data_IF_387149380004
#
_entry.id   IF_387149380004
#
_cell.length_a   1.000
_cell.length_b   1.000
_cell.length_c   1.000
_cell.angle_alpha   90.00
_cell.angle_beta   90.00
_cell.angle_gamma   90.00
#
_symmetry.space_group_name_H-M   'P 1'
#
loop_
_entity.id
_entity.type
_entity.pdbx_description
1 polymer ?
#
# COMPACT_ATOMS: atom_id res chain seq x y z
N UNK A 1 -20.82 -9.80 4.27
CA UNK A 1 -21.09 -8.46 3.45
C UNK A 1 -20.78 -7.24 4.24
N UNK A 2 -19.61 -6.41 3.70
CA UNK A 2 -19.23 -5.15 3.95
C UNK A 2 -20.14 -4.28 4.31
N UNK A 3 -20.59 -3.79 5.94
CA UNK A 3 -21.49 -2.54 6.06
C UNK A 3 -20.75 -1.45 5.73
N UNK A 4 -21.63 -0.25 5.55
CA UNK A 4 -20.97 0.62 5.44
C UNK A 4 -19.93 1.58 6.35
N UNK A 5 -20.12 1.09 7.49
CA UNK A 5 -19.15 1.73 8.51
C UNK A 5 -17.54 1.09 7.92
N UNK A 6 -17.64 -0.47 8.08
CA UNK A 6 -16.56 -0.77 7.33
C UNK A 6 -15.91 -0.53 6.46
N UNK A 7 -16.49 -0.03 5.36
CA UNK A 7 -16.34 0.25 4.05
C UNK A 7 -15.57 2.02 4.33
N UNK A 8 -16.33 2.93 5.60
CA UNK A 8 -15.54 3.91 5.22
C UNK A 8 -14.34 4.00 6.63
N UNK A 9 -14.45 3.22 7.24
CA UNK A 9 -13.13 2.81 7.85
C UNK A 9 -11.74 2.52 7.03
N UNK A 10 -12.34 1.36 6.75
CA UNK A 10 -11.13 0.88 5.45
C UNK A 10 -10.62 2.20 4.61
N UNK A 11 -11.26 2.96 3.93
CA UNK A 11 -11.01 3.96 3.35
C UNK A 11 -10.31 4.92 4.05
N UNK A 12 -10.56 5.34 5.24
CA UNK A 12 -10.05 6.55 6.08
C UNK A 12 -8.84 5.92 6.33
N UNK A 13 -8.52 4.60 7.11
CA UNK A 13 -7.10 4.15 6.96
C UNK A 13 -6.52 4.01 5.73
N UNK A 14 -7.12 3.34 4.71
CA UNK A 14 -6.35 4.17 3.27
C UNK A 14 -5.94 5.25 2.78
N UNK A 15 -6.66 6.22 3.29
CA UNK A 15 -6.13 7.23 3.21
C UNK A 15 -4.82 8.15 3.61
N UNK A 16 -5.17 7.66 5.72
CA UNK A 16 -4.13 7.93 6.29
C UNK A 16 -2.67 7.47 5.88
N UNK A 17 -2.87 6.24 5.16
CA UNK A 17 -1.69 4.79 4.59
C UNK A 17 -1.03 5.92 3.64
N UNK A 18 -1.97 6.61 2.74
CA UNK A 18 -1.69 6.71 1.31
C UNK A 18 -0.78 8.52 1.86
N UNK A 19 -1.28 9.32 2.76
CA UNK A 19 -0.93 10.18 3.18
C UNK A 19 0.61 10.52 4.08
N UNK A 20 0.72 8.79 4.95
CA UNK A 20 1.90 8.53 5.75
C UNK A 20 3.05 7.84 4.36
N UNK A 21 2.82 7.84 3.22
CA UNK A 21 3.81 7.15 2.13
C UNK A 21 4.02 8.63 1.42
N UNK A 22 2.94 9.40 1.44
CA UNK A 22 3.47 10.76 0.67
C UNK A 22 4.31 11.78 1.36
N UNK A 23 3.73 12.39 2.16
CA UNK A 23 3.99 13.42 3.16
C UNK A 23 5.03 13.20 3.96
N UNK A 24 5.91 12.12 4.36
CA UNK A 24 6.94 11.96 4.53
C UNK A 24 7.81 12.30 3.66
N UNK A 25 7.37 11.98 2.95
CA UNK A 25 8.62 11.95 1.50
C UNK A 25 8.68 13.46 0.82
N UNK A 26 7.65 13.89 1.04
CA UNK A 26 7.49 15.35 0.70
C UNK A 26 8.19 16.00 1.77
N UNK A 27 8.62 15.88 2.90
CA UNK A 27 9.11 16.87 4.16
C UNK A 27 10.62 16.70 4.02
N UNK A 28 10.54 15.14 3.83
CA UNK A 28 12.27 14.57 3.77
C UNK A 28 13.24 14.79 2.60
N UNK A 29 12.44 15.96 1.49
CA UNK A 29 13.01 16.57 0.48
C UNK A 29 14.04 18.40 0.89
N UNK A 30 13.62 18.59 2.14
CA UNK A 30 13.79 19.76 3.59
C UNK A 30 14.81 19.32 4.62
N UNK A 31 13.94 18.42 5.14
CA UNK A 31 14.90 18.01 6.48
C UNK A 31 15.66 16.87 7.13
N UNK A 32 15.54 16.19 5.53
CA UNK A 32 16.06 14.64 5.68
C UNK A 32 15.14 13.62 6.55
N UNK A 33 15.48 12.77 6.37
CA UNK A 33 15.06 10.96 7.23
C UNK A 33 14.76 11.92 8.46
N UNK A 34 13.56 11.60 9.11
CA UNK A 34 13.27 12.19 10.39
C UNK A 34 12.66 11.13 11.43
N UNK A 35 12.71 10.66 13.03
CA UNK A 35 12.21 9.75 13.51
C UNK A 35 10.67 9.78 13.15
N UNK A 36 10.01 11.12 13.21
CA UNK A 36 8.47 11.10 12.59
C UNK A 36 8.39 10.53 11.41
N UNK A 37 9.13 10.99 10.43
CA UNK A 37 8.63 10.56 9.11
C UNK A 37 9.04 9.31 8.80
N UNK A 38 10.45 8.92 9.61
CA UNK A 38 9.98 6.97 9.69
C UNK A 38 9.19 6.49 9.73
N UNK A 39 8.61 6.76 11.29
CA UNK A 39 7.31 6.41 11.95
C UNK A 39 6.24 6.65 11.18
N UNK A 40 5.97 7.55 10.20
CA UNK A 40 4.78 7.43 9.96
C UNK A 40 4.64 6.37 8.60
N UNK A 41 5.71 6.59 7.85
CA UNK A 41 6.04 5.47 6.20
C UNK A 41 6.21 4.11 7.31
N UNK A 42 6.54 3.46 8.16
CA UNK A 42 6.49 1.96 8.95
C UNK A 42 5.78 2.04 10.02
N UNK A 43 4.28 2.63 9.81
CA UNK A 43 2.90 2.01 10.10
C UNK A 43 2.37 2.09 8.69
N UNK A 44 2.28 3.01 7.62
CA UNK A 44 1.76 2.97 6.67
C UNK A 44 0.79 1.68 5.51
N UNK A 45 2.31 0.61 5.53
CA UNK A 45 1.24 -1.00 5.63
C UNK A 45 0.76 -1.60 5.80
N UNK A 46 0.26 -1.23 6.94
CA UNK A 46 -0.84 -1.60 8.11
C UNK A 46 -1.86 -1.16 8.18
N UNK A 47 -2.17 -0.10 8.12
CA UNK A 47 -2.97 1.27 7.42
C UNK A 47 -3.41 0.58 6.05
N UNK A 48 -2.81 0.55 4.90
CA UNK A 48 -3.34 -0.29 3.90
C UNK A 48 -3.85 -1.84 3.91
N UNK A 49 -3.68 -2.69 5.12
CA UNK A 49 -4.41 -3.57 5.16
C UNK A 49 -5.82 -3.93 4.86
N UNK A 50 -6.85 -2.77 5.29
CA UNK A 50 -8.10 -2.57 5.59
C UNK A 50 -8.66 -2.56 3.95
N UNK A 51 -8.09 -1.30 3.45
CA UNK A 51 -8.36 -1.26 2.37
C UNK A 51 -7.89 -1.83 1.27
N UNK A 52 -6.89 -2.73 0.96
CA UNK A 52 -7.14 -3.57 -0.01
C UNK A 52 -8.22 -4.71 0.06
N UNK A 53 -8.13 -4.96 1.47
CA UNK A 53 -9.59 -5.50 1.73
C UNK A 53 -10.61 -5.76 1.09
N UNK A 54 -11.25 -4.47 1.59
CA UNK A 54 -12.16 -3.67 0.98
C UNK A 54 -12.43 -3.57 -0.40
N UNK A 55 -11.11 -3.30 -0.97
CA UNK A 55 -11.32 -2.84 -2.57
C UNK A 55 -11.47 -4.73 -3.33
N UNK A 56 -10.67 -5.39 -2.56
CA UNK A 56 -11.08 -7.11 -2.86
C UNK A 56 -12.90 -7.15 -3.15
N UNK A 57 -13.03 -7.15 -2.28
CA UNK A 57 -14.69 -7.05 -1.83
C UNK A 57 -15.59 -6.86 -2.72
N UNK A 58 -15.18 -5.18 -2.94
CA UNK A 58 -15.70 -4.78 -4.42
C UNK A 58 -15.83 -5.28 -5.52
N UNK A 59 -14.47 -6.17 -5.65
CA UNK A 59 -14.55 -6.45 -7.59
C UNK A 59 -14.67 -8.23 -7.05
N UNK A 60 -14.96 -8.86 -6.17
CA UNK A 60 -14.98 -10.59 -6.42
C UNK A 60 -15.61 -10.97 -7.22
N UNK A 61 -17.06 -10.71 -7.36
CA UNK A 61 -17.93 -10.71 -8.85
C UNK A 61 -17.05 -10.88 -10.14
N UNK A 62 -16.75 -9.44 -10.15
CA UNK A 62 -16.24 -9.40 -11.48
C UNK A 62 -14.90 -10.09 -11.68
N UNK A 63 -13.48 -10.19 -11.22
CA UNK A 63 -12.28 -11.18 -11.19
C UNK A 63 -12.72 -12.41 -11.05
N UNK A 64 -13.59 -12.93 -10.23
CA UNK A 64 -13.56 -14.35 -10.12
C UNK A 64 -11.57 -14.74 -9.20
N UNK A 65 -11.27 -15.83 -9.57
CA UNK A 65 -10.33 -16.55 -8.69
C UNK A 65 -8.81 -16.20 -8.55
N UNK A 66 -9.28 -15.44 -9.85
CA UNK A 66 -7.74 -14.78 -10.24
C UNK A 66 -7.60 -13.34 -9.68
N UNK A 67 -8.57 -12.65 -9.14
CA UNK A 67 -9.00 -11.79 -8.13
C UNK A 67 -8.08 -12.07 -7.08
N UNK A 68 -8.83 -13.03 -6.05
CA UNK A 68 -8.82 -13.73 -5.27
C UNK A 68 -7.78 -14.04 -4.94
N UNK A 69 -6.63 -14.72 -5.36
CA UNK A 69 -5.29 -15.31 -5.69
C UNK A 69 -4.17 -13.85 -5.83
N UNK A 70 -5.02 -12.65 -6.94
CA UNK A 70 -4.07 -11.77 -6.69
C UNK A 70 -3.91 -10.97 -5.18
N UNK A 71 -5.32 -10.88 -4.39
CA UNK A 71 -5.34 -10.04 -3.64
C UNK A 71 -4.54 -11.12 -2.18
N UNK A 72 -5.01 -12.03 -2.17
CA UNK A 72 -4.29 -12.95 -1.32
C UNK A 72 -2.40 -13.09 -1.71
N UNK A 73 -2.01 -12.97 -2.45
CA UNK A 73 -0.48 -13.10 -2.73
C UNK A 73 0.03 -10.99 -2.05
N UNK A 74 -1.07 -10.44 -2.50
CA UNK A 74 -0.50 -8.61 -2.43
C UNK A 74 -1.13 -8.76 -0.64
N UNK A 75 -2.22 -9.52 0.24
CA UNK A 75 -2.09 -9.56 1.64
C UNK A 75 -0.81 -10.34 2.03
N UNK A 76 -0.40 -11.16 1.92
CA UNK A 76 0.48 -12.07 2.19
C UNK A 76 1.99 -10.71 2.08
N UNK A 77 2.29 -10.65 0.82
CA UNK A 77 2.86 -9.17 0.75
C UNK A 77 3.00 -8.40 1.41
N UNK A 78 2.28 -7.48 1.53
CA UNK A 78 1.77 -6.54 2.06
C UNK A 78 1.98 -6.67 4.09
N UNK A 79 1.93 -8.05 4.25
CA UNK A 79 1.93 -8.20 5.43
C UNK A 79 3.58 -8.59 6.03
N UNK A 80 4.34 -9.21 5.02
CA UNK A 80 5.88 -9.63 4.86
C UNK A 80 6.74 -8.11 4.60
N UNK A 81 5.77 -6.82 3.82
CA UNK A 81 7.02 -6.29 3.67
C UNK A 81 6.11 -4.95 4.50
N UNK A 82 5.07 -4.95 5.26
CA UNK A 82 5.26 -3.92 6.03
C UNK A 82 6.08 -4.72 7.41
N UNK A 83 6.21 -5.63 8.06
CA UNK A 83 6.90 -6.03 8.83
C UNK A 83 8.58 -5.84 8.57
N UNK A 84 9.24 -5.59 7.10
CA UNK A 84 10.35 -5.19 6.92
C UNK A 84 10.07 -3.92 6.92
N UNK A 85 9.24 -2.74 6.53
CA UNK A 85 9.20 -1.72 6.33
C UNK A 85 9.01 -0.60 8.01
N UNK A 86 8.90 -1.64 8.79
CA UNK A 86 8.34 -1.29 10.51
C UNK A 86 9.51 -1.96 10.83
N UNK A 87 10.45 -2.58 10.64
CA UNK A 87 11.94 -3.23 11.15
C UNK A 87 12.71 -2.17 10.62
N UNK A 88 12.61 -1.67 9.12
CA UNK A 88 13.50 -0.32 8.74
C UNK A 88 13.84 0.72 9.37
N UNK A 89 12.25 1.25 9.05
CA UNK A 89 11.55 2.76 9.77
C UNK A 89 11.47 3.05 11.30
N UNK A 90 11.36 2.27 12.55
CA UNK A 90 10.57 2.27 13.77
C UNK A 90 12.01 1.32 14.66
N UNK A 91 12.45 0.10 14.11
CA UNK A 91 13.32 -0.57 15.01
C UNK A 91 15.15 -0.62 14.75
N UNK A 92 14.98 -0.07 13.59
CA UNK A 92 16.50 -0.17 13.16
C UNK A 92 16.93 1.34 12.54
N UNK A 93 15.64 2.25 12.14
CA UNK A 93 16.28 3.29 12.05
C UNK A 93 17.38 4.30 13.03
N UNK A 94 17.48 3.95 14.08
CA UNK A 94 18.45 4.68 15.17
C UNK A 94 19.71 4.29 15.49
N UNK A 95 20.25 2.88 14.34
CA UNK A 95 21.18 2.56 14.07
C UNK A 95 21.98 3.51 13.34
N UNK A 96 23.50 2.99 13.82
CA UNK A 96 24.59 3.89 12.75
C UNK A 96 24.46 3.19 11.94
N UNK A 97 24.89 3.77 10.39
CA UNK A 97 24.60 3.72 8.88
C UNK A 97 25.63 2.31 8.76
N UNK A 98 27.07 2.49 9.61
CA UNK A 98 28.25 0.75 9.37
C UNK A 98 27.06 -0.07 9.90
N UNK A 99 26.67 -0.05 10.92
CA UNK A 99 25.92 -0.96 11.70
C UNK A 99 24.42 -1.42 10.29
N UNK A 100 23.88 -0.61 10.48
CA UNK A 100 22.75 -1.17 9.22
C UNK A 100 23.04 -1.83 7.69
N UNK A 101 24.34 -1.14 7.17
CA UNK A 101 25.13 -1.17 6.17
C UNK A 101 25.70 -2.80 6.55
N UNK A 102 26.05 -3.26 7.41
CA UNK A 102 26.66 -4.80 7.88
C UNK A 102 25.59 -5.95 7.54
N UNK A 103 24.43 -5.45 8.63
CA UNK A 103 23.20 -5.86 9.15
C UNK A 103 22.93 -6.12 7.20
N UNK A 104 22.32 -5.26 6.50
CA UNK A 104 21.47 -5.11 5.44
C UNK A 104 22.88 -5.93 4.51
N UNK A 105 23.85 -5.96 4.77
CA UNK A 105 24.87 -6.65 3.35
C UNK A 105 24.85 -8.43 3.96
N UNK A 106 24.40 -8.68 5.05
CA UNK A 106 24.23 -10.29 5.75
C UNK A 106 22.82 -10.60 5.38
N UNK A 107 22.33 -11.74 5.68
CA UNK A 107 21.35 -12.61 5.47
C UNK A 107 20.10 -11.77 5.68
N UNK A 108 20.39 -10.95 6.82
CA UNK A 108 18.95 -9.96 7.13
C UNK A 108 18.01 -9.32 5.46
N UNK A 109 19.36 -8.68 4.89
CA UNK A 109 19.08 -7.66 3.58
C UNK A 109 18.35 -8.67 2.46
N UNK A 110 18.73 -9.95 2.30
CA UNK A 110 18.22 -11.07 1.88
C UNK A 110 17.00 -10.96 2.12
N UNK A 111 16.48 -11.42 3.27
CA UNK A 111 15.26 -11.65 3.96
C UNK A 111 14.43 -10.54 3.36
N UNK A 112 14.84 -8.96 3.79
CA UNK A 112 14.17 -7.88 3.55
C UNK A 112 13.55 -7.85 1.66
N UNK A 113 14.92 -8.09 1.22
CA UNK A 113 14.66 -7.88 -0.04
C UNK A 113 13.46 -9.39 -0.66
N UNK A 114 13.60 -10.47 -0.30
CA UNK A 114 12.48 -11.31 -0.54
C UNK A 114 10.83 -11.12 -0.05
N UNK A 115 10.97 -10.27 1.05
CA UNK A 115 9.57 -9.87 1.87
C UNK A 115 9.13 -9.03 0.53
N UNK A 116 10.25 -8.00 0.44
CA UNK A 116 10.03 -7.16 -0.40
C UNK A 116 9.36 -7.13 -1.89
N UNK A 117 10.07 -8.38 -2.82
CA UNK A 117 9.94 -8.96 -3.99
C UNK A 117 8.25 -9.76 -4.01
N UNK A 118 8.00 -10.26 -2.74
CA UNK A 118 6.65 -10.88 -2.54
C UNK A 118 5.50 -10.18 -2.59
N UNK A 119 5.34 -8.81 -2.13
CA UNK A 119 4.71 -7.53 -2.23
C UNK A 119 4.90 -7.09 -3.53
N UNK A 120 6.04 -7.06 -4.38
CA UNK A 120 5.91 -6.04 -5.52
C UNK A 120 4.98 -7.57 -6.48
N UNK A 121 5.20 -8.44 -6.41
CA UNK A 121 4.20 -9.12 -7.15
C UNK A 121 2.85 -9.13 -6.96
N UNK A 122 2.67 -9.61 -5.33
CA UNK A 122 1.66 -9.17 -5.12
C UNK A 122 0.89 -8.20 -5.49
N UNK A 123 1.47 -6.55 -5.03
CA UNK A 123 1.24 -5.40 -6.07
C UNK A 123 0.43 -5.26 -7.51
N UNK A 124 1.61 -6.21 -8.32
CA UNK A 124 1.14 -5.87 -9.53
C UNK A 124 0.23 -6.93 -9.80
N UNK A 125 -0.46 -8.27 -9.41
CA UNK A 125 -1.46 -8.83 -9.86
C UNK A 125 -2.45 -8.13 -9.18
N UNK A 126 -2.46 -7.62 -8.14
CA UNK A 126 -3.53 -7.03 -7.39
C UNK A 126 -3.77 -5.60 -8.35
N UNK A 127 -3.01 -5.20 -8.58
CA UNK A 127 -3.50 -4.31 -9.55
C UNK A 127 -3.84 -4.43 -10.77
N UNK A 128 -3.26 -5.23 -11.64
CA UNK A 128 -3.89 -5.76 -12.63
C UNK A 128 -5.16 -6.32 -12.52
N UNK A 129 -5.43 -6.79 -11.38
CA UNK A 129 -6.99 -7.57 -11.05
C UNK A 129 -7.79 -6.50 -11.17
N UNK A 130 -7.30 -4.87 -10.72
CA UNK A 130 -8.37 -3.86 -10.39
C UNK A 130 -8.68 -3.12 -11.69
N UNK A 131 -7.63 -3.36 -12.47
CA UNK A 131 -7.75 -2.60 -14.19
C UNK A 131 -8.60 -3.78 -15.10
N UNK A 132 -8.34 -4.99 -14.39
CA UNK A 132 -9.50 -6.35 -15.29
C UNK A 132 -10.59 -6.08 -15.40
N UNK A 133 -11.19 -6.03 -13.44
CA UNK A 133 -12.33 -5.75 -13.01
C UNK A 133 -12.79 -4.38 -13.93
N UNK A 134 -12.27 -3.33 -14.06
CA UNK A 134 -13.01 -2.02 -14.38
C UNK A 134 -14.03 -1.72 -13.05
N UNK A 135 -14.03 -1.86 -12.01
CA UNK A 135 -14.91 -1.84 -10.82
C UNK A 135 -14.03 -0.56 -10.06
N UNK A 136 -12.93 -0.04 -10.21
CA UNK A 136 -11.92 0.71 -9.94
C UNK A 136 -11.40 1.67 -10.51
N UNK A 137 -10.98 3.23 -10.62
CA UNK A 137 -10.56 3.91 -11.18
C UNK A 137 -9.04 3.14 -12.01
N UNK A 138 -8.93 3.02 -13.15
CA UNK A 138 -7.72 2.43 -13.47
C UNK A 138 -6.66 3.45 -13.44
N UNK A 139 -6.45 4.88 -13.72
CA UNK A 139 -5.55 5.33 -12.88
C UNK A 139 -4.73 4.60 -11.76
N UNK A 140 -5.61 5.04 -10.46
CA UNK A 140 -4.78 4.79 -9.45
C UNK A 140 -4.68 3.19 -9.11
N UNK A 141 -5.05 2.39 -10.06
CA UNK A 141 -5.04 1.27 -10.15
C UNK A 141 -3.62 0.71 -10.87
N UNK A 142 -3.71 1.17 -11.79
CA UNK A 142 -1.96 0.98 -12.07
C UNK A 142 -1.53 1.88 -11.29
N UNK A 143 -1.21 2.80 -10.87
CA UNK A 143 -0.19 3.49 -9.94
C UNK A 143 -0.10 2.46 -8.85
N UNK A 144 -0.73 1.89 -8.46
CA UNK A 144 -0.62 0.64 -7.51
C UNK A 144 0.22 -0.75 -8.10
N UNK A 145 -0.29 -0.61 -9.39
CA UNK A 145 0.64 -2.18 -9.95
C UNK A 145 1.97 -1.58 -10.38
N UNK A 146 2.12 -0.25 -10.28
CA UNK A 146 3.72 -0.09 -10.87
C UNK A 146 4.43 1.21 -9.33
N UNK A 147 3.62 1.86 -8.71
CA UNK A 147 4.48 2.60 -8.14
C UNK A 147 4.99 1.74 -6.25
N UNK A 148 4.09 0.78 -6.15
CA UNK A 148 3.85 0.03 -5.27
C UNK A 148 5.37 -1.59 -4.73
N UNK A 149 5.07 -1.71 -6.12
CA UNK A 149 6.92 -2.50 -6.72
C UNK A 149 7.45 -1.71 -6.45
N UNK A 150 7.83 -0.67 -7.38
CA UNK A 150 9.16 0.68 -7.78
C UNK A 150 9.54 0.67 -6.13
N UNK A 151 8.41 0.92 -5.11
CA UNK A 151 8.25 1.16 -3.64
C UNK A 151 9.37 0.14 -2.98
N UNK A 152 8.67 -1.09 -3.32
CA UNK A 152 9.49 -2.29 -2.36
C UNK A 152 10.94 -2.65 -3.17
N UNK A 153 11.46 -2.31 -3.98
CA UNK A 153 12.60 -2.18 -4.93
C UNK A 153 13.53 -1.22 -4.19
N UNK A 154 12.86 -0.67 -4.09
CA UNK A 154 13.76 1.02 -3.70
C UNK A 154 14.15 1.18 -2.22
N UNK A 155 13.18 0.21 -1.20
CA UNK A 155 13.32 0.01 -0.09
C UNK A 155 14.49 0.14 0.57
N UNK A 156 15.58 -1.06 0.24
CA UNK A 156 16.91 -1.20 0.79
C UNK A 156 18.00 -0.21 0.11
N UNK A 157 17.51 0.98 -0.60
CA UNK A 157 18.59 1.93 -1.09
C UNK A 157 18.54 3.18 -1.10
N UNK A 158 19.40 4.23 -0.75
CA UNK A 158 19.64 5.36 0.08
C UNK A 158 18.59 5.74 -0.70
N UNK A 159 18.07 7.02 0.15
CA UNK A 159 16.90 8.55 0.20
C UNK A 159 17.79 9.15 -1.03
N UNK A 160 17.02 9.25 -2.51
CA UNK A 160 17.19 9.94 -3.50
C UNK A 160 15.46 10.61 -4.25
N UNK A 161 15.74 11.97 -4.85
CA UNK A 161 14.82 12.64 -5.49
C UNK A 161 13.92 11.29 -6.43
N UNK A 162 14.12 9.85 -6.93
CA UNK A 162 13.78 9.24 -7.12
C UNK A 162 12.73 8.67 -6.11
N UNK A 163 13.71 8.24 -5.14
CA UNK A 163 12.83 6.98 -4.18
C UNK A 163 11.61 8.01 -3.41
N UNK A 164 11.88 9.22 -3.04
CA UNK A 164 10.66 10.43 -2.93
C UNK A 164 9.44 10.50 -4.04
N UNK A 165 9.73 10.99 -5.26
CA UNK A 165 8.84 10.36 -6.39
C UNK A 165 8.25 9.68 -5.89
N UNK A 166 8.68 8.16 -5.98
CA UNK A 166 7.63 6.69 -6.04
C UNK A 166 7.29 7.00 -4.74
N UNK A 167 7.51 7.13 -4.12
CA UNK A 167 6.29 7.23 -2.35
C UNK A 167 5.50 7.83 -2.65
N UNK A 168 6.07 9.53 -3.38
CA UNK A 168 4.22 10.09 -3.43
C UNK A 168 3.80 9.66 -4.53
N UNK A 169 3.90 9.19 -5.33
CA UNK A 169 3.48 8.37 -6.25
C UNK A 169 2.64 6.95 -5.65
N UNK A 170 2.89 6.60 -5.30
CA UNK A 170 2.64 5.53 -4.13
C UNK A 170 1.51 5.83 -3.36
N UNK A 171 1.92 6.48 -2.28
CA UNK A 171 0.98 7.26 -1.41
C UNK A 171 -0.57 7.98 -2.53
N UNK A 172 0.11 8.59 -2.95
CA UNK A 172 -1.25 9.37 -4.22
C UNK A 172 -2.04 8.40 -4.55
N UNK A 173 -1.94 7.39 -4.91
CA UNK A 173 -2.55 5.85 -5.97
C UNK A 173 -3.29 5.44 -4.75
N UNK A 174 -2.77 5.03 -3.22
CA UNK A 174 -3.76 4.53 -2.28
C UNK A 174 -4.43 5.33 -1.91
N UNK A 175 -3.96 6.53 -1.79
CA UNK A 175 -5.13 7.47 -1.23
C UNK A 175 -6.53 7.89 -2.23
N UNK A 176 -6.05 7.97 -3.28
CA UNK A 176 -7.21 8.10 -4.71
C UNK A 176 -7.95 6.52 -5.10
N UNK A 177 -7.74 5.82 -4.10
CA UNK A 177 -8.54 4.15 -3.97
C UNK A 177 -9.30 4.90 -2.97
N UNK A 178 -8.51 4.93 -1.66
CA UNK A 178 -9.36 5.43 -0.73
C UNK A 178 -10.26 6.10 -0.73
N UNK A 179 -10.07 7.51 -1.56
CA UNK A 179 -11.18 8.55 -1.67
C UNK A 179 -12.21 8.42 -2.64
N UNK A 180 -12.34 7.10 -3.24
CA UNK A 180 -12.78 6.55 -4.21
C UNK A 180 -14.10 5.66 -3.20
N UNK A 181 -13.23 4.92 -2.67
CA UNK A 181 -13.39 3.93 -2.13
C UNK A 181 -15.00 4.14 -0.67
N UNK A 182 -14.37 5.47 -0.12
CA UNK A 182 -14.98 6.39 0.19
C UNK A 182 -16.45 6.96 -0.43
N UNK A 183 -16.02 7.67 -1.13
CA UNK A 183 -17.31 8.38 -1.76
C UNK A 183 -18.36 7.23 -2.53
N UNK A 184 -17.96 6.22 -2.91
CA UNK A 184 -18.84 5.37 -3.20
C UNK A 184 -19.30 4.47 -1.78
N UNK A 185 -18.93 4.44 -0.69
CA UNK A 185 -19.96 3.97 0.58
C UNK A 185 -20.62 5.51 1.27
N UNK A 186 -21.17 6.62 0.46
CA UNK A 186 -21.74 7.67 0.75
C UNK A 186 -22.92 7.28 -0.10
N UNK A 187 -22.89 6.78 -1.25
CA UNK A 187 -24.20 6.37 -2.47
C UNK A 187 -25.06 5.71 -1.64
N UNK A 188 -26.49 6.20 -1.62
CA UNK A 188 -27.47 5.39 -1.13
C UNK A 188 -27.78 4.30 -1.69
N UNK A 189 -28.31 2.51 -1.34
CA UNK A 189 -28.80 1.52 -1.70
C UNK A 189 -30.10 1.83 -2.92
N UNK A 190 -29.53 1.81 -3.74
CA UNK A 190 -30.89 1.80 -4.33
C UNK A 190 -32.52 1.05 -3.94
N UNK A 191 -32.92 1.65 -4.03
CA UNK A 191 -34.36 0.95 -3.14
C UNK A 191 -34.83 -0.02 -4.16
N UNK A 192 -34.76 -1.53 -3.36
CA UNK A 192 -35.44 -2.71 -4.15
C UNK A 192 -36.35 -2.16 -4.90
N UNK A 193 -36.97 -1.77 -5.93
CA UNK A 193 -38.09 -1.96 -6.84
C UNK A 193 -39.41 -2.80 -5.89
N UNK A 194 -40.21 -2.74 -5.64
CA UNK A 194 -41.43 -3.11 -4.85
C UNK A 194 -41.64 -3.84 -5.76
N UNK A 195 -41.68 -5.59 -5.71
CA UNK A 195 -42.45 -6.46 -6.79
C UNK A 195 -44.14 -6.08 -6.84
N UNK A 196 -43.74 -5.64 -8.37
CA UNK A 196 -45.36 -5.51 -8.78
C UNK A 196 -46.28 -6.81 -8.91
#
# INVERSE_FOLDING_TARGET
MYTKALLRSSAALGLLSGAFMALPAVVELVTGETALTSLLLGLSPALAVPLAAALHARQIHAVGAFGTVAHLVNLLGLGLFGGAAYSLNIALFHLDAAVLGELMGGPAGLVVLACGLVFALGSVLFGVSMVRARVHPRVPAWGHAVALPALAVAAPLPDSPLTIAVHVLAGASVAWLAAVLWARAEAPVPAVPAAA
#
